data_IF_136587055179
#
_entry.id   IF_136587055179
#
_cell.length_a   1.000
_cell.length_b   1.000
_cell.length_c   1.000
_cell.angle_alpha   90.00
_cell.angle_beta   90.00
_cell.angle_gamma   90.00
#
_symmetry.space_group_name_H-M   'P 1'
#
loop_
_entity.id
_entity.type
_entity.pdbx_description
1 polymer ?
#
# COMPACT_ATOMS: atom_id res chain seq x y z
N UNK A 1 -24.05 -8.28 1.73
CA UNK A 1 -22.99 -8.46 1.39
C UNK A 1 -22.22 -9.47 -0.05
N UNK A 2 -21.39 -8.99 -0.91
CA UNK A 2 -20.62 -10.29 -1.59
C UNK A 2 -19.39 -9.96 -1.21
N UNK A 3 -18.42 -11.27 -1.11
CA UNK A 3 -17.35 -11.91 -1.60
C UNK A 3 -16.88 -12.48 -2.78
N UNK A 4 -15.51 -12.02 -2.68
CA UNK A 4 -14.73 -12.82 -3.60
C UNK A 4 -15.03 -12.22 -4.97
N UNK A 5 -15.43 -11.00 -4.91
CA UNK A 5 -15.68 -10.09 -6.06
C UNK A 5 -14.60 -9.48 -6.66
N UNK A 6 -14.78 -9.07 -8.15
CA UNK A 6 -13.29 -8.34 -8.59
C UNK A 6 -14.01 -6.98 -9.35
N UNK A 7 -14.29 -5.80 -9.34
CA UNK A 7 -14.19 -4.91 -10.13
C UNK A 7 -13.22 -4.73 -11.49
N UNK A 8 -14.07 -5.04 -12.41
CA UNK A 8 -13.44 -4.63 -13.55
C UNK A 8 -13.39 -3.16 -14.39
N UNK A 9 -14.39 -2.48 -13.77
CA UNK A 9 -14.76 -1.16 -14.72
C UNK A 9 -16.01 -0.12 -13.93
N UNK A 10 -15.77 0.74 -13.89
CA UNK A 10 -16.59 1.69 -13.65
C UNK A 10 -17.71 1.98 -15.12
N UNK A 11 -19.18 2.25 -15.08
CA UNK A 11 -19.79 2.63 -15.81
C UNK A 11 -20.50 3.49 -15.48
N UNK A 12 -20.45 4.88 -16.39
CA UNK A 12 -20.70 5.75 -16.51
C UNK A 12 -21.82 6.31 -17.55
N UNK A 13 -22.79 7.57 -17.10
CA UNK A 13 -23.12 8.48 -18.01
C UNK A 13 -23.44 9.47 -17.73
N UNK A 14 -23.28 10.90 -18.46
CA UNK A 14 -23.13 12.14 -18.45
C UNK A 14 -22.37 12.69 -17.28
N UNK A 15 -20.78 12.04 -16.92
CA UNK A 15 -20.34 12.70 -15.88
C UNK A 15 -20.50 11.93 -14.35
N UNK A 16 -21.63 11.17 -14.34
CA UNK A 16 -22.03 10.32 -13.37
C UNK A 16 -22.07 8.65 -13.38
N UNK A 17 -21.78 8.43 -11.96
CA UNK A 17 -21.11 6.61 -11.87
C UNK A 17 -22.66 5.90 -11.90
N UNK A 18 -22.97 5.09 -12.84
CA UNK A 18 -24.12 4.15 -13.09
C UNK A 18 -24.43 2.54 -12.72
N UNK A 19 -22.73 2.61 -11.79
CA UNK A 19 -22.62 1.25 -11.62
C UNK A 19 -21.12 0.55 -11.80
N UNK A 20 -20.89 -0.87 -11.08
CA UNK A 20 -19.67 -1.36 -11.45
C UNK A 20 -20.15 -2.50 -12.63
N UNK A 21 -18.84 -2.48 -13.26
CA UNK A 21 -19.37 -4.25 -13.85
C UNK A 21 -18.04 -5.34 -13.13
N UNK A 22 -18.63 -5.92 -12.28
CA UNK A 22 -17.81 -7.08 -11.88
C UNK A 22 -17.73 -8.08 -12.23
N UNK A 23 -16.70 -9.48 -11.62
CA UNK A 23 -16.76 -10.71 -11.71
C UNK A 23 -16.06 -11.22 -10.15
N UNK A 24 -16.85 -12.59 -10.46
CA UNK A 24 -16.94 -13.18 -8.94
C UNK A 24 -14.73 -14.04 -9.70
N UNK A 25 -14.46 -14.09 -7.97
CA UNK A 25 -13.18 -14.82 -8.16
C UNK A 25 -13.25 -15.94 -7.65
N UNK A 26 -12.31 -17.15 -7.74
CA UNK A 26 -12.25 -18.39 -7.12
C UNK A 26 -11.30 -18.45 -5.94
N UNK A 27 -10.87 -19.33 -5.21
CA UNK A 27 -10.32 -19.12 -3.77
C UNK A 27 -8.92 -18.96 -3.68
N UNK A 28 -8.36 -19.06 -5.02
CA UNK A 28 -7.03 -18.39 -5.48
C UNK A 28 -7.03 -16.73 -6.19
N UNK A 29 -8.26 -15.95 -5.69
CA UNK A 29 -8.53 -15.16 -6.23
C UNK A 29 -8.40 -14.40 -7.68
N UNK A 30 -8.33 -15.74 -8.67
CA UNK A 30 -9.14 -15.13 -10.12
C UNK A 30 -10.08 -15.11 -10.77
N UNK A 31 -10.00 -14.47 -11.99
CA UNK A 31 -11.43 -14.41 -12.21
C UNK A 31 -12.03 -16.03 -12.85
N UNK A 32 -13.45 -16.13 -12.78
CA UNK A 32 -14.44 -17.28 -12.84
C UNK A 32 -14.60 -17.09 -14.14
N UNK A 33 -14.36 -17.48 -15.60
CA UNK A 33 -14.60 -17.67 -16.56
C UNK A 33 -16.56 -17.05 -16.25
N UNK A 34 -17.28 -16.26 -17.56
CA UNK A 34 -18.51 -16.29 -17.34
C UNK A 34 -19.24 -16.04 -15.91
N UNK A 35 -18.70 -15.28 -14.99
CA UNK A 35 -19.06 -15.11 -13.96
C UNK A 35 -19.22 -13.22 -13.57
N UNK A 36 -19.34 -12.43 -14.86
CA UNK A 36 -19.17 -10.89 -15.04
C UNK A 36 -20.98 -11.07 -14.32
N UNK A 37 -21.31 -9.56 -13.32
CA UNK A 37 -22.21 -9.13 -12.90
C UNK A 37 -21.92 -7.56 -13.22
N UNK A 38 -23.45 -7.03 -12.92
CA UNK A 38 -23.40 -5.79 -12.78
C UNK A 38 -23.81 -5.37 -11.90
N UNK A 39 -22.96 -4.01 -10.43
CA UNK A 39 -23.77 -3.93 -9.45
C UNK A 39 -24.19 -2.33 -10.06
N UNK A 40 -25.21 -1.95 -9.63
CA UNK A 40 -25.83 -0.64 -10.30
C UNK A 40 -25.48 -0.04 -8.73
N UNK A 41 -25.22 1.32 -9.08
CA UNK A 41 -24.59 2.46 -7.77
C UNK A 41 -25.12 3.94 -8.52
N UNK A 42 -25.25 4.88 -7.49
CA UNK A 42 -25.01 5.99 -7.87
C UNK A 42 -23.93 6.95 -6.89
N UNK A 43 -23.29 6.22 -6.07
CA UNK A 43 -22.18 6.40 -5.50
C UNK A 43 -21.40 4.88 -4.91
N UNK A 44 -19.87 5.11 -5.33
CA UNK A 44 -18.93 4.21 -5.12
C UNK A 44 -17.80 4.84 -4.13
N UNK A 45 -17.21 4.34 -3.12
CA UNK A 45 -16.61 4.67 -2.00
C UNK A 45 -15.11 3.48 -2.13
N UNK A 46 -13.96 4.66 -2.52
CA UNK A 46 -13.20 3.00 -2.60
C UNK A 46 -12.36 3.01 -1.37
N UNK A 47 -12.01 1.75 -0.79
CA UNK A 47 -12.14 1.96 0.81
C UNK A 47 -10.47 0.50 0.58
N UNK A 48 -9.86 0.80 -0.58
CA UNK A 48 -8.95 -0.73 -0.86
C UNK A 48 -7.18 -0.21 -0.17
N UNK A 49 -6.81 0.74 1.05
CA UNK A 49 -5.82 1.14 1.23
C UNK A 49 -4.67 1.71 0.58
N UNK A 50 -3.79 1.85 1.07
CA UNK A 50 -2.60 2.08 -0.04
C UNK A 50 -1.52 1.40 -0.71
N UNK A 51 -0.93 1.94 -1.08
CA UNK A 51 -0.01 0.98 -1.89
C UNK A 51 1.41 1.15 -1.33
N UNK A 52 2.17 2.14 -1.60
CA UNK A 52 3.30 2.52 -1.19
C UNK A 52 3.46 3.67 -0.65
N UNK A 53 4.62 4.30 0.06
CA UNK A 53 4.69 5.78 0.19
C UNK A 53 4.88 6.48 -1.65
N UNK A 54 4.31 7.86 -1.28
CA UNK A 54 4.63 8.22 -2.68
C UNK A 54 6.14 8.75 -2.96
N UNK A 55 6.08 8.67 -4.09
CA UNK A 55 7.78 8.75 -4.45
C UNK A 55 7.97 9.86 -4.92
N UNK A 56 7.17 10.75 -5.62
CA UNK A 56 7.31 12.34 -5.73
C UNK A 56 8.27 13.07 -4.48
N UNK A 57 9.08 13.25 -4.99
CA UNK A 57 9.88 14.31 -3.67
C UNK A 57 10.87 13.45 -3.10
N UNK A 58 10.75 13.59 -1.96
CA UNK A 58 12.27 13.52 -1.08
C UNK A 58 12.38 11.50 -1.41
N UNK A 59 11.54 11.05 -1.52
CA UNK A 59 12.27 9.19 -2.35
C UNK A 59 12.85 9.57 -2.63
N UNK A 60 12.51 10.30 -4.35
CA UNK A 60 12.93 10.13 -5.77
C UNK A 60 14.09 11.54 -5.58
N UNK A 61 14.53 12.45 -5.19
CA UNK A 61 14.91 13.34 -5.08
C UNK A 61 16.23 12.49 -3.90
N UNK A 62 16.39 11.65 -3.01
CA UNK A 62 17.01 11.16 -2.09
C UNK A 62 17.35 9.53 -3.03
N UNK A 63 16.92 9.35 -3.99
CA UNK A 63 17.49 8.08 -4.50
C UNK A 63 17.47 6.62 -3.57
N UNK A 64 16.17 6.53 -2.85
CA UNK A 64 16.29 5.57 -1.79
C UNK A 64 15.72 4.24 -2.71
N UNK A 65 16.51 3.26 -2.45
CA UNK A 65 16.30 2.23 -2.87
C UNK A 65 14.64 1.68 -2.59
N UNK A 66 13.70 0.91 -3.34
CA UNK A 66 12.66 0.51 -3.21
C UNK A 66 12.77 -1.19 -3.03
N UNK A 67 11.48 -1.62 -2.15
CA UNK A 67 11.11 -3.42 -2.42
C UNK A 67 10.40 -3.48 -3.48
N UNK A 68 10.33 -4.31 -4.03
CA UNK A 68 9.02 -5.01 -5.14
C UNK A 68 7.95 -4.48 -5.40
N UNK A 69 7.10 -4.08 -3.59
CA UNK A 69 6.17 -3.20 -3.97
C UNK A 69 6.04 -1.84 -3.10
N UNK A 70 7.12 -1.13 -3.87
CA UNK A 70 7.76 0.41 -4.01
C UNK A 70 7.91 0.71 -2.39
N UNK A 71 8.04 0.30 -1.66
CA UNK A 71 8.07 0.77 -0.23
C UNK A 71 9.55 0.62 0.15
N UNK A 72 10.00 1.88 1.36
CA UNK A 72 11.37 2.09 1.13
C UNK A 72 11.97 0.90 1.56
N UNK A 73 13.04 -0.11 1.34
CA UNK A 73 14.04 -0.70 1.53
C UNK A 73 15.09 0.42 2.34
N UNK A 74 14.92 -0.83 3.86
CA UNK A 74 15.30 -0.96 5.25
C UNK A 74 15.57 -2.15 6.14
N UNK A 75 16.66 -2.07 6.40
CA UNK A 75 16.29 -3.37 7.72
C UNK A 75 16.20 -3.21 8.93
N UNK A 76 15.54 -4.78 9.45
CA UNK A 76 14.96 -3.87 11.19
C UNK A 76 16.51 -4.26 11.85
N UNK A 77 17.57 -4.29 11.73
CA UNK A 77 18.36 -4.17 12.59
C UNK A 77 18.82 -2.50 12.89
N UNK A 78 19.22 -1.86 11.92
CA UNK A 78 19.26 -0.34 12.25
C UNK A 78 18.29 0.74 11.21
N UNK A 79 17.43 0.14 10.61
CA UNK A 79 16.29 0.98 10.14
C UNK A 79 17.07 1.77 8.60
N UNK A 80 18.30 1.69 8.57
CA UNK A 80 18.51 2.41 8.02
C UNK A 80 18.63 1.99 6.47
N UNK A 81 18.17 3.10 5.15
CA UNK A 81 17.91 2.98 3.85
C UNK A 81 19.04 2.77 3.25
N UNK A 82 18.82 2.59 2.26
CA UNK A 82 20.15 2.77 0.93
C UNK A 82 21.21 3.82 0.72
N UNK A 83 20.54 4.93 1.64
CA UNK A 83 21.23 6.32 1.82
C UNK A 83 21.59 6.35 3.11
N UNK A 84 22.76 6.83 3.23
CA UNK A 84 23.78 6.94 4.53
C UNK A 84 22.65 8.13 5.33
N UNK A 85 22.62 7.55 6.93
CA UNK A 85 21.73 8.58 7.61
C UNK A 85 20.08 8.83 7.44
N UNK A 86 19.60 8.59 6.56
CA UNK A 86 18.21 8.28 6.20
C UNK A 86 17.98 7.21 6.62
N UNK A 87 16.97 7.19 7.49
CA UNK A 87 16.26 5.78 8.04
C UNK A 87 14.64 5.76 7.70
N UNK A 88 14.01 4.62 7.68
CA UNK A 88 12.73 4.29 7.38
C UNK A 88 12.40 3.20 8.46
N UNK A 89 10.75 3.60 8.78
CA UNK A 89 10.34 2.82 9.31
C UNK A 89 8.54 2.76 9.47
N UNK A 90 8.02 1.53 9.84
CA UNK A 90 6.49 1.45 10.02
C UNK A 90 5.82 1.80 8.81
N UNK A 91 5.20 2.25 7.86
CA UNK A 91 4.12 1.78 6.30
C UNK A 91 5.24 2.35 5.36
N UNK A 92 6.26 3.31 6.13
CA UNK A 92 7.45 3.81 4.83
C UNK A 92 7.77 2.21 4.30
N UNK A 93 8.23 1.73 5.20
CA UNK A 93 9.20 0.50 5.02
C UNK A 93 8.11 -0.69 4.86
N UNK A 94 7.32 -1.27 6.01
CA UNK A 94 6.77 -2.45 5.84
C UNK A 94 5.30 -2.22 4.74
N UNK A 95 5.03 -1.35 4.23
CA UNK A 95 3.51 -1.25 3.83
C UNK A 95 2.51 -1.13 4.96
N UNK A 96 1.47 -0.75 4.19
CA UNK A 96 0.47 -0.54 5.14
C UNK A 96 0.16 -1.56 6.11
N UNK A 97 0.23 -1.13 7.39
CA UNK A 97 0.03 -2.22 8.22
C UNK A 97 -0.77 -1.60 9.48
N UNK A 98 -0.88 -2.86 11.04
CA UNK A 98 -1.23 -2.02 12.22
C UNK A 98 -0.44 -0.90 12.63
N UNK A 99 -1.45 -0.07 13.27
CA UNK A 99 -0.69 1.12 13.86
C UNK A 99 0.30 0.82 15.23
N UNK A 100 -0.08 -0.33 15.58
CA UNK A 100 0.77 -1.03 16.90
C UNK A 100 2.55 -1.47 15.82
N UNK A 101 2.51 -2.10 15.18
CA UNK A 101 4.34 -2.35 14.07
C UNK A 101 4.42 -0.82 13.26
N UNK A 102 4.23 0.38 12.84
CA UNK A 102 4.53 1.17 13.13
C UNK A 102 4.98 2.16 14.26
N UNK A 103 4.43 1.56 15.22
CA UNK A 103 5.00 2.60 16.80
C UNK A 103 6.00 1.91 17.18
N UNK A 104 5.93 0.36 16.90
CA UNK A 104 7.48 -0.48 17.61
C UNK A 104 8.30 -0.17 16.72
N UNK A 105 8.48 -0.12 15.44
CA UNK A 105 9.47 -0.03 14.38
C UNK A 105 9.68 1.54 14.41
N UNK A 106 9.10 1.99 15.07
CA UNK A 106 9.59 3.99 15.00
C UNK A 106 10.48 3.59 15.93
N UNK A 107 10.22 3.25 17.21
CA UNK A 107 10.79 2.93 18.30
C UNK A 107 11.91 2.10 18.73
N UNK A 108 12.09 1.39 17.67
CA UNK A 108 13.18 0.50 17.21
C UNK A 108 14.24 0.91 16.45
N UNK A 109 13.48 2.01 15.48
CA UNK A 109 14.65 3.02 14.66
C UNK A 109 14.74 3.85 15.32
N UNK A 110 14.27 4.78 16.44
CA UNK A 110 14.49 5.76 17.58
C UNK A 110 16.22 5.43 18.12
N UNK A 111 16.01 4.19 18.65
CA UNK A 111 16.87 3.52 19.67
C UNK A 111 18.20 2.88 18.61
N UNK A 112 17.84 2.54 17.26
CA UNK A 112 19.23 2.04 16.48
C UNK A 112 19.84 3.28 15.89
N UNK A 113 19.08 4.97 15.58
CA UNK A 113 19.68 6.44 15.70
C UNK A 113 20.78 6.38 16.59
N UNK A 114 19.89 6.54 18.06
CA UNK A 114 20.70 7.21 19.26
C UNK A 114 21.95 6.00 19.12
N UNK A 115 21.99 5.08 19.01
CA UNK A 115 23.07 4.26 19.25
C UNK A 115 24.45 4.19 17.89
N UNK A 116 23.81 4.67 16.65
CA UNK A 116 24.62 5.01 15.73
C UNK A 116 25.28 6.70 15.72
N UNK A 117 24.60 7.44 16.51
CA UNK A 117 24.75 9.03 17.10
C UNK A 117 26.08 9.09 18.07
N UNK A 118 25.95 7.98 18.81
CA UNK A 118 26.77 7.67 20.59
C UNK A 118 28.18 7.09 19.84
N UNK A 119 28.07 6.41 19.03
CA UNK A 119 29.73 5.16 18.76
C UNK A 119 30.21 6.53 17.98
#
# INVERSE_FOLDING_TARGET
RDWSVMTKSFETANGKVKGLNCVKLDSSLKPIKNSEFFIKADLVLLAMGFVHPKHDGLVDQSRLKKDEKGNLSADTKNYMTSEKNIYAAGDARRGQSLVVWAIREGREAALAIHNHLSS
#
